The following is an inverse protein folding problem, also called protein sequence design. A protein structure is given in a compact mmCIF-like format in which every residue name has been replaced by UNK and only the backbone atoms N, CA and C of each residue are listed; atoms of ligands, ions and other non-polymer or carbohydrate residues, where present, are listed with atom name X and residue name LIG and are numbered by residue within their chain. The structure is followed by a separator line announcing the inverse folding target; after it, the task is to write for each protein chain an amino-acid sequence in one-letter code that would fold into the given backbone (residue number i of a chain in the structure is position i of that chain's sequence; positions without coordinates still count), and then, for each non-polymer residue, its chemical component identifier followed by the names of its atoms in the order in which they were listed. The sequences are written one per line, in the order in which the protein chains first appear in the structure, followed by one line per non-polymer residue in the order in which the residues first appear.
data_IF_793967601383
#
_entry.id   IF_793967601383
#
_cell.length_a   1.000
_cell.length_b   1.000
_cell.length_c   1.000
_cell.angle_alpha   90.00
_cell.angle_beta   90.00
_cell.angle_gamma   90.00
#
_symmetry.space_group_name_H-M   'P 1'
#
loop_
_entity.id
_entity.type
_entity.pdbx_description
1 polymer ?
#
# COMPACT_ATOMS: atom_id res chain seq x y z
N UNK A 1 -63.82 -28.57 -7.88
CA UNK A 1 -62.73 -27.41 -7.64
C UNK A 1 -61.14 -27.09 -7.69
N UNK A 2 -60.74 -27.12 -9.10
CA UNK A 2 -59.10 -27.45 -9.45
C UNK A 2 -58.71 -26.48 -8.74
N UNK A 3 -57.63 -26.47 -7.72
CA UNK A 3 -56.64 -25.60 -7.40
C UNK A 3 -55.37 -25.81 -8.50
N UNK A 4 -55.17 -24.62 -9.66
CA UNK A 4 -54.14 -24.56 -10.30
C UNK A 4 -53.00 -24.25 -9.62
N UNK A 5 -51.87 -24.61 -9.11
CA UNK A 5 -50.46 -24.30 -8.46
C UNK A 5 -49.91 -23.97 -9.56
N UNK A 6 -50.05 -22.75 -9.94
CA UNK A 6 -48.77 -21.42 -10.51
C UNK A 6 -47.25 -21.96 -10.12
N UNK A 7 -46.72 -22.98 -10.62
CA UNK A 7 -45.27 -22.50 -10.51
C UNK A 7 -44.54 -21.78 -10.99
N UNK A 8 -43.64 -20.72 -10.16
CA UNK A 8 -42.98 -19.77 -11.38
C UNK A 8 -41.87 -20.50 -12.09
N UNK A 9 -41.90 -20.52 -12.85
CA UNK A 9 -40.61 -20.41 -14.23
C UNK A 9 -39.57 -20.27 -13.69
N UNK A 10 -38.63 -20.22 -13.59
CA UNK A 10 -37.45 -20.16 -13.59
C UNK A 10 -36.64 -20.51 -14.15
N UNK A 11 -36.89 -19.18 -15.71
CA UNK A 11 -36.00 -18.98 -17.05
C UNK A 11 -35.37 -17.84 -16.48
N UNK A 12 -34.02 -18.85 -16.65
CA UNK A 12 -33.03 -17.75 -17.48
C UNK A 12 -32.61 -16.31 -16.62
N UNK A 13 -31.80 -16.34 -15.76
CA UNK A 13 -30.75 -15.26 -15.51
C UNK A 13 -29.90 -15.98 -16.67
N UNK A 14 -29.71 -15.55 -17.84
CA UNK A 14 -28.80 -15.87 -18.99
C UNK A 14 -27.42 -14.54 -18.04
N UNK A 15 -26.95 -15.48 -17.39
CA UNK A 15 -25.37 -14.06 -17.27
C UNK A 15 -25.09 -14.03 -18.62
N UNK A 16 -25.23 -12.75 -18.82
CA UNK A 16 -24.87 -11.97 -20.22
C UNK A 16 -23.09 -11.62 -19.90
N UNK A 17 -22.12 -13.32 -20.14
CA UNK A 17 -21.01 -13.02 -20.31
C UNK A 17 -20.15 -11.83 -21.07
N UNK A 18 -20.85 -10.86 -21.12
CA UNK A 18 -20.28 -9.50 -22.01
C UNK A 18 -18.74 -9.91 -21.79
N UNK A 19 -18.05 -9.89 -23.27
CA UNK A 19 -16.86 -9.58 -22.90
C UNK A 19 -16.63 -8.16 -22.81
N UNK A 20 -15.63 -7.90 -21.79
CA UNK A 20 -15.21 -6.15 -21.66
C UNK A 20 -14.70 -5.80 -23.38
N UNK A 21 -14.95 -4.45 -23.63
CA UNK A 21 -14.53 -3.92 -24.70
C UNK A 21 -13.10 -3.99 -24.54
N UNK A 22 -12.55 -3.77 -26.17
CA UNK A 22 -11.06 -3.77 -25.71
C UNK A 22 -10.28 -2.24 -25.32
N UNK A 23 -11.22 -1.35 -25.24
CA UNK A 23 -11.30 -0.29 -24.51
C UNK A 23 -11.02 0.08 -23.36
N UNK A 24 -12.31 -0.88 -22.30
CA UNK A 24 -11.99 -1.45 -20.86
C UNK A 24 -10.70 -1.71 -20.63
N UNK A 25 -9.87 -2.79 -21.67
CA UNK A 25 -8.50 -3.57 -21.43
C UNK A 25 -7.68 -2.26 -21.64
N UNK A 26 -7.44 -1.12 -22.14
CA UNK A 26 -6.61 -0.42 -22.53
C UNK A 26 -6.82 0.93 -21.78
N UNK A 27 -7.77 0.73 -21.15
CA UNK A 27 -7.96 1.99 -19.71
C UNK A 27 -7.63 1.18 -18.59
N UNK A 28 -7.48 -0.17 -18.38
CA UNK A 28 -6.93 -0.93 -17.16
C UNK A 28 -5.28 -0.60 -17.33
N UNK A 29 -4.92 -1.07 -18.49
CA UNK A 29 -3.29 -0.95 -18.76
C UNK A 29 -2.93 0.00 -18.52
N UNK A 30 -3.31 1.15 -19.28
CA UNK A 30 -3.05 2.73 -18.65
C UNK A 30 -2.53 2.56 -17.10
N UNK A 31 -4.21 2.35 -16.86
CA UNK A 31 -3.85 2.87 -14.89
C UNK A 31 -2.60 2.07 -14.16
N UNK A 32 -2.82 0.80 -14.31
CA UNK A 32 -1.91 0.27 -13.99
C UNK A 32 -0.43 0.33 -14.16
N UNK A 33 -0.39 0.81 -15.43
CA UNK A 33 1.00 1.48 -16.27
C UNK A 33 0.86 2.67 -15.18
N UNK A 34 0.21 3.67 -15.20
CA UNK A 34 0.41 4.92 -13.96
C UNK A 34 0.88 5.07 -12.73
N UNK A 35 0.15 3.45 -12.18
CA UNK A 35 0.29 2.77 -11.02
C UNK A 35 2.05 2.68 -10.73
N UNK A 36 2.33 1.81 -11.54
CA UNK A 36 3.61 1.26 -11.69
C UNK A 36 4.67 2.36 -12.02
N UNK A 37 4.24 3.54 -12.47
CA UNK A 37 5.14 4.71 -12.45
C UNK A 37 5.06 5.21 -11.26
N UNK A 38 4.03 5.61 -10.66
CA UNK A 38 3.68 5.96 -9.38
C UNK A 38 4.98 5.33 -8.28
N UNK A 39 4.85 4.44 -8.12
CA UNK A 39 5.82 2.93 -7.15
C UNK A 39 7.10 3.34 -7.31
N UNK A 40 7.40 3.22 -8.81
CA UNK A 40 8.79 3.54 -9.25
C UNK A 40 9.41 4.69 -8.88
N UNK A 41 8.61 5.74 -9.45
CA UNK A 41 8.87 7.27 -8.55
C UNK A 41 9.20 7.32 -7.49
N UNK A 42 8.53 6.18 -6.27
CA UNK A 42 8.45 6.33 -4.88
C UNK A 42 10.21 6.00 -4.23
N UNK A 43 10.23 4.75 -5.44
CA UNK A 43 11.71 3.56 -4.82
C UNK A 43 12.63 4.19 -5.30
N UNK A 44 12.86 5.06 -6.78
CA UNK A 44 13.96 5.05 -7.28
C UNK A 44 14.96 5.88 -6.23
N UNK A 45 13.76 6.51 -5.33
CA UNK A 45 15.01 7.79 -4.23
C UNK A 45 15.79 6.73 -3.39
N UNK A 46 15.59 5.60 -3.06
CA UNK A 46 15.85 5.12 -2.18
C UNK A 46 17.12 3.91 -2.10
N UNK A 47 16.72 3.59 -3.91
CA UNK A 47 17.94 2.97 -4.98
C UNK A 47 19.59 4.22 -5.14
N UNK A 48 19.16 5.83 -4.96
CA UNK A 48 19.94 6.31 -5.15
C UNK A 48 20.59 6.67 -3.92
N UNK A 49 19.92 6.84 -2.50
CA UNK A 49 20.54 7.53 -1.30
C UNK A 49 21.97 7.21 -1.22
N UNK A 50 22.75 5.86 -1.66
CA UNK A 50 24.14 6.71 -1.49
C UNK A 50 25.08 7.57 -2.78
N UNK A 51 24.50 7.64 -3.66
CA UNK A 51 24.82 8.50 -4.19
C UNK A 51 24.22 10.11 -3.71
N UNK A 52 23.48 10.41 -3.53
CA UNK A 52 22.73 11.37 -2.78
C UNK A 52 23.38 11.56 -1.65
N UNK A 53 23.75 10.53 -0.79
CA UNK A 53 24.86 11.23 0.22
C UNK A 53 26.39 11.40 0.09
N UNK A 54 26.75 10.81 -0.99
CA UNK A 54 28.21 11.33 -1.81
C UNK A 54 28.07 12.45 -2.17
N UNK A 55 26.78 12.80 -2.69
CA UNK A 55 26.75 14.29 -3.71
C UNK A 55 26.82 15.53 -2.59
N UNK A 56 25.89 15.67 -2.26
CA UNK A 56 25.49 16.63 -1.22
C UNK A 56 26.06 16.50 0.17
N UNK A 57 26.53 15.31 0.81
CA UNK A 57 27.08 15.13 2.12
C UNK A 57 25.88 14.73 3.70
N UNK A 58 24.74 14.19 2.76
CA UNK A 58 23.21 14.48 3.64
C UNK A 58 23.72 13.15 4.81
N UNK A 59 23.08 13.31 5.82
CA UNK A 59 23.07 12.61 7.08
C UNK A 59 21.88 11.67 6.65
N UNK A 60 21.68 10.48 7.17
CA UNK A 60 21.00 9.38 7.17
C UNK A 60 19.55 9.88 7.45
N UNK A 61 19.38 10.70 8.30
CA UNK A 61 18.14 11.40 8.82
C UNK A 61 17.64 12.16 8.04
N UNK A 62 18.43 13.20 6.88
CA UNK A 62 18.03 13.68 6.05
C UNK A 62 17.37 13.07 5.09
N UNK A 63 18.55 11.90 4.58
CA UNK A 63 17.71 10.66 3.17
C UNK A 63 16.56 10.26 3.96
N UNK A 64 16.52 9.47 5.16
CA UNK A 64 15.24 9.02 5.71
C UNK A 64 14.09 9.73 5.80
N UNK A 65 14.01 11.46 6.27
CA UNK A 65 12.95 12.19 5.75
C UNK A 65 12.37 12.77 4.44
N UNK A 66 13.47 12.47 3.56
CA UNK A 66 12.97 12.20 1.97
C UNK A 66 11.77 10.88 1.56
N UNK A 67 12.39 10.09 1.95
CA UNK A 67 11.09 8.51 2.04
C UNK A 67 9.95 8.90 2.51
N UNK A 68 10.10 9.38 3.90
CA UNK A 68 8.72 9.51 5.20
C UNK A 68 8.17 10.49 4.66
N UNK A 69 8.39 11.62 3.94
CA UNK A 69 7.86 12.74 3.95
C UNK A 69 6.74 12.25 2.76
N UNK A 70 6.99 11.46 1.66
CA UNK A 70 5.79 10.45 0.78
C UNK A 70 4.91 9.70 1.76
N UNK A 71 5.33 8.89 2.26
CA UNK A 71 4.56 8.25 2.99
C UNK A 71 3.78 9.09 4.19
N UNK A 72 4.32 10.25 5.07
CA UNK A 72 3.28 10.84 5.53
C UNK A 72 2.63 11.16 4.88
N UNK A 73 2.32 12.32 3.63
CA UNK A 73 1.36 12.55 3.12
C UNK A 73 0.04 12.02 2.35
N UNK A 74 0.94 11.17 2.11
CA UNK A 74 -0.33 9.86 1.42
C UNK A 74 -1.02 9.37 2.52
N UNK A 75 -0.46 9.09 3.90
CA UNK A 75 -1.01 8.47 5.06
C UNK A 75 -2.43 9.66 5.28
N UNK A 76 -2.18 10.93 5.29
CA UNK A 76 -2.78 11.88 5.88
C UNK A 76 -4.20 12.26 4.90
N UNK A 77 -3.74 12.11 3.41
CA UNK A 77 -4.02 13.16 2.46
C UNK A 77 -4.74 12.19 1.37
N UNK A 78 -4.98 10.77 1.98
CA UNK A 78 -5.87 9.59 1.02
C UNK A 78 -6.84 9.80 1.50
N UNK A 79 -7.55 10.28 2.79
CA UNK A 79 -9.32 10.23 3.03
C UNK A 79 -9.71 11.45 2.03
N UNK A 80 -9.10 12.72 2.27
CA UNK A 80 -9.87 14.18 1.95
C UNK A 80 -9.14 14.15 0.43
N UNK A 81 -8.20 13.82 0.18
CA UNK A 81 -8.25 13.89 -1.85
C UNK A 81 -8.94 12.57 -2.41
N UNK A 82 -9.37 11.65 -1.70
CA UNK A 82 -10.32 10.33 -2.38
C UNK A 82 -11.58 11.35 -2.42
N UNK A 83 -12.19 11.86 -1.40
CA UNK A 83 -13.47 12.38 -1.08
C UNK A 83 -13.69 13.55 -2.19
N UNK A 84 -12.20 14.31 -2.13
CA UNK A 84 -12.36 15.56 -3.38
C UNK A 84 -12.22 15.12 -4.72
N UNK A 85 -12.05 13.47 -5.26
CA UNK A 85 -11.90 13.08 -6.12
C UNK A 85 -12.73 12.88 -6.99
N UNK A 86 -14.12 12.09 -5.93
CA UNK A 86 -15.58 11.90 -6.31
C UNK A 86 -16.36 12.85 -6.87
N UNK A 87 -15.91 14.33 -6.40
CA UNK A 87 -16.29 15.55 -6.70
C UNK A 87 -16.04 16.00 -8.18
N UNK A 88 -14.98 16.01 -8.50
CA UNK A 88 -14.02 16.33 -9.43
C UNK A 88 -14.42 15.53 -10.95
N UNK A 89 -14.72 14.04 -10.28
CA UNK A 89 -14.75 13.30 -11.57
C UNK A 89 -13.44 11.96 -11.97
N UNK A 90 -13.18 10.64 -12.00
CA UNK A 90 -12.58 9.92 -11.82
C UNK A 90 -10.83 10.17 -12.56
N UNK A 91 -11.44 10.45 -13.80
CA UNK A 91 -10.32 10.56 -14.86
C UNK A 91 -9.68 12.07 -14.60
N UNK A 92 -10.23 13.21 -14.14
CA UNK A 92 -9.28 14.59 -14.25
C UNK A 92 -8.78 14.06 -13.09
N UNK A 93 -9.20 13.72 -12.02
CA UNK A 93 -8.61 13.38 -10.72
C UNK A 93 -7.02 12.62 -11.01
N UNK A 94 -7.16 11.20 -11.73
CA UNK A 94 -6.10 10.27 -12.03
C UNK A 94 -5.20 11.31 -13.28
N UNK A 95 -6.20 12.24 -14.06
CA UNK A 95 -4.83 13.36 -14.61
C UNK A 95 -3.49 14.14 -13.76
N UNK A 96 -4.31 14.61 -13.02
CA UNK A 96 -4.36 15.87 -12.25
C UNK A 96 -2.71 14.97 -11.44
N UNK A 97 -3.51 14.08 -10.18
CA UNK A 97 -2.91 13.47 -9.91
C UNK A 97 -1.04 13.00 -10.58
N UNK A 98 -1.96 12.21 -11.32
CA UNK A 98 -0.57 11.76 -12.57
C UNK A 98 0.39 12.94 -12.90
N UNK A 99 -0.38 14.26 -13.71
CA UNK A 99 0.81 14.94 -13.56
C UNK A 99 1.36 15.57 -12.36
N UNK A 100 1.09 15.73 -11.04
CA UNK A 100 1.70 15.78 -10.25
C UNK A 100 2.87 15.72 -10.20
N UNK A 101 2.60 14.14 -9.51
CA UNK A 101 3.88 13.52 -8.93
C UNK A 101 4.97 13.03 -10.37
N UNK A 102 4.29 13.07 -11.33
CA UNK A 102 5.22 13.44 -12.78
C UNK A 102 5.76 14.39 -12.31
N UNK A 103 5.42 15.87 -12.80
CA UNK A 103 6.24 17.11 -12.68
C UNK A 103 6.91 17.15 -11.38
N UNK A 104 6.35 16.85 -10.06
CA UNK A 104 7.21 16.79 -8.83
C UNK A 104 8.71 15.38 -8.88
N UNK A 105 8.37 14.52 -9.04
CA UNK A 105 9.40 13.60 -9.65
C UNK A 105 10.70 14.55 -10.70
N UNK A 106 10.07 15.04 -11.91
CA UNK A 106 11.33 16.08 -12.42
C UNK A 106 11.36 16.95 -11.44
N UNK A 107 11.30 17.97 -10.68
CA UNK A 107 11.51 18.27 -9.57
C UNK A 107 12.82 18.02 -8.76
N UNK A 108 12.59 16.24 -8.51
CA UNK A 108 13.67 15.74 -7.72
C UNK A 108 14.58 15.94 -8.83
N UNK A 109 14.54 15.40 -10.03
CA UNK A 109 15.46 15.25 -11.10
C UNK A 109 16.64 16.76 -10.75
N UNK A 110 16.00 18.06 -10.93
CA UNK A 110 16.75 19.19 -11.00
C UNK A 110 16.75 19.72 -9.58
N UNK A 111 16.72 19.30 -8.66
CA UNK A 111 16.83 20.19 -7.04
C UNK A 111 18.13 20.00 -7.16
N UNK A 112 18.60 21.65 -6.25
CA UNK A 112 20.23 20.96 -6.67
C UNK A 112 20.73 21.61 -4.86
N UNK A 113 19.61 21.02 -3.63
CA UNK A 113 19.77 20.95 -2.49
C UNK A 113 18.42 20.18 -1.64
N UNK A 114 19.03 19.60 -0.98
CA UNK A 114 18.19 18.90 0.28
C UNK A 114 16.43 19.32 0.51
N UNK A 115 16.85 21.17 0.93
CA UNK A 115 15.41 21.52 0.73
C UNK A 115 14.66 21.56 -0.46
N UNK A 116 14.81 21.27 -1.17
CA UNK A 116 14.36 21.36 -3.03
C UNK A 116 13.73 20.55 -2.82
N UNK A 117 14.59 18.92 -2.83
CA UNK A 117 14.02 17.86 -3.06
C UNK A 117 13.04 17.31 -1.98
N UNK A 118 13.43 18.16 -1.28
CA UNK A 118 12.39 17.44 0.55
C UNK A 118 11.07 18.30 -0.12
N UNK A 119 11.01 19.64 -0.84
CA UNK A 119 9.73 19.97 -1.31
C UNK A 119 9.12 19.40 -1.98
N UNK A 120 9.78 19.14 -3.29
CA UNK A 120 9.45 18.36 -4.51
C UNK A 120 8.98 16.74 -4.06
N UNK A 121 9.94 16.04 -3.06
CA UNK A 121 9.34 14.86 -2.31
C UNK A 121 7.53 15.14 -1.69
N UNK A 122 7.70 16.16 -0.97
CA UNK A 122 6.31 16.74 -0.55
C UNK A 122 5.24 16.68 -1.96
N UNK A 123 5.27 16.99 -2.80
CA UNK A 123 4.68 17.20 -4.12
C UNK A 123 4.25 15.92 -4.86
N UNK A 124 5.16 14.86 -4.80
CA UNK A 124 5.29 13.48 -4.77
C UNK A 124 4.33 13.07 -4.19
N UNK A 125 4.14 13.20 -3.22
CA UNK A 125 3.27 12.65 -2.00
C UNK A 125 1.99 12.98 -1.85
N UNK A 126 1.57 14.36 -2.61
CA UNK A 126 0.47 14.62 -2.65
C UNK A 126 -0.41 14.50 -3.59
N UNK A 127 0.43 14.12 -4.99
CA UNK A 127 -0.06 13.38 -5.92
C UNK A 127 -0.49 12.05 -6.30
N UNK A 128 0.62 11.23 -5.17
CA UNK A 128 0.09 9.55 -5.32
C UNK A 128 -1.06 9.35 -4.29
N UNK A 129 -1.41 10.24 -3.45
CA UNK A 129 -2.32 10.03 -1.84
C UNK A 129 -3.51 9.45 -2.48
N UNK A 130 -3.98 9.57 -3.20
CA UNK A 130 -5.57 9.11 -3.33
C UNK A 130 -5.55 8.05 -4.67
N UNK A 131 -4.72 7.83 -5.56
CA UNK A 131 -4.15 7.35 -7.12
C UNK A 131 -4.78 5.98 -6.51
N UNK A 132 -4.45 5.29 -5.92
CA UNK A 132 -4.71 3.74 -5.30
C UNK A 132 -6.40 3.81 -5.52
N UNK A 133 -7.02 4.56 -4.71
CA UNK A 133 -8.38 4.32 -4.16
C UNK A 133 -9.08 4.64 -5.32
N UNK A 134 -8.66 5.73 -6.07
CA UNK A 134 -9.53 6.06 -7.26
C UNK A 134 -9.30 5.47 -8.57
N UNK A 135 -8.04 4.90 -8.91
CA UNK A 135 -7.80 4.18 -9.52
C UNK A 135 -8.51 2.58 -9.91
N UNK A 136 -8.41 2.27 -8.65
CA UNK A 136 -9.45 0.35 -8.42
C UNK A 136 -10.57 1.07 -8.33
N UNK A 137 -11.32 2.16 -8.02
CA UNK A 137 -12.42 2.47 -8.31
C UNK A 137 -13.09 2.41 -9.93
N UNK A 138 -12.10 3.60 -10.78
CA UNK A 138 -12.46 3.57 -11.65
C UNK A 138 -12.46 2.08 -12.31
N UNK A 139 -11.09 1.09 -12.08
CA UNK A 139 -11.70 0.00 -12.67
C UNK A 139 -12.73 -1.16 -12.42
N UNK A 140 -13.29 -0.63 -11.25
CA UNK A 140 -14.71 -1.74 -10.63
C UNK A 140 -15.73 -1.18 -11.25
N UNK A 141 -15.58 0.37 -12.04
CA UNK A 141 -16.65 0.70 -12.86
C UNK A 141 -16.93 0.31 -13.87
N UNK A 142 -15.99 -0.21 -14.32
CA UNK A 142 -15.98 -0.90 -16.20
C UNK A 142 -16.59 -2.24 -16.50
N UNK A 143 -15.83 -2.91 -15.38
CA UNK A 143 -15.61 -4.12 -15.71
C UNK A 143 -16.76 -5.06 -14.89
N UNK A 144 -17.42 -5.92 -15.36
CA UNK A 144 -18.31 -7.16 -14.59
C UNK A 144 -17.43 -7.60 -13.08
N UNK A 145 -18.60 -7.90 -12.76
CA UNK A 145 -18.78 -8.43 -11.01
C UNK A 145 -17.49 -9.95 -10.96
N UNK A 146 -17.56 -10.63 -11.76
CA UNK A 146 -16.65 -11.74 -11.74
C UNK A 146 -15.46 -11.60 -12.03
N UNK A 147 -14.67 -10.34 -13.02
CA UNK A 147 -13.21 -9.98 -13.04
C UNK A 147 -12.89 -9.00 -11.81
N UNK A 148 -13.81 -8.60 -10.80
CA UNK A 148 -13.27 -7.65 -9.86
C UNK A 148 -12.28 -8.10 -8.90
N UNK A 149 -12.12 -8.91 -8.24
CA UNK A 149 -11.18 -9.42 -7.67
C UNK A 149 -9.74 -9.64 -7.87
N UNK A 150 -10.06 -10.38 -9.52
CA UNK A 150 -8.54 -10.79 -10.57
C UNK A 150 -8.37 -9.19 -10.82
N UNK A 151 -8.93 -8.45 -11.30
CA UNK A 151 -8.50 -7.18 -11.59
C UNK A 151 -7.38 -6.13 -10.51
N UNK A 152 -8.50 -6.50 -9.36
CA UNK A 152 -8.08 -5.67 -8.12
C UNK A 152 -5.95 -6.13 -7.84
N UNK A 153 -6.60 -7.67 -7.98
CA UNK A 153 -5.20 -8.40 -7.55
C UNK A 153 -3.62 -7.73 -8.56
N UNK A 154 -4.26 -8.02 -9.58
CA UNK A 154 -3.44 -7.44 -10.74
C UNK A 154 -3.07 -5.97 -10.35
N UNK A 155 -3.98 -4.99 -10.43
CA UNK A 155 -3.58 -3.81 -9.56
C UNK A 155 -2.67 -3.66 -8.57
N UNK A 156 -3.42 -4.16 -7.61
CA UNK A 156 -2.27 -4.21 -6.72
C UNK A 156 -0.74 -4.98 -6.96
N UNK A 157 -0.49 -6.03 -8.00
CA UNK A 157 0.51 -6.33 -8.38
C UNK A 157 1.31 -5.26 -9.16
N UNK A 158 1.15 -4.25 -10.32
CA UNK A 158 1.43 -3.40 -10.56
C UNK A 158 2.09 -2.49 -9.69
N UNK A 159 1.82 -2.46 -8.49
CA UNK A 159 2.43 -1.28 -7.34
C UNK A 159 3.98 -2.05 -6.81
N UNK A 160 3.86 -3.66 -6.57
CA UNK A 160 4.87 -4.11 -6.28
C UNK A 160 5.86 -4.43 -7.25
N UNK A 161 5.30 -4.82 -8.58
CA UNK A 161 6.37 -4.39 -9.16
C UNK A 161 7.14 -3.38 -9.63
N UNK A 162 6.36 -2.36 -9.50
CA UNK A 162 6.56 -0.66 -9.89
C UNK A 162 7.62 -0.42 -8.59
N UNK A 163 7.66 -0.97 -7.49
CA UNK A 163 9.01 -1.24 -6.61
C UNK A 163 9.87 -1.54 -6.81
N UNK A 164 10.18 -2.78 -7.32
CA UNK A 164 10.94 -3.70 -7.68
C UNK A 164 11.74 -2.83 -9.02
N UNK A 165 11.23 -2.39 -10.52
CA UNK A 165 11.51 -1.83 -10.82
C UNK A 165 12.34 -0.33 -10.90
N UNK A 166 11.27 0.34 -9.97
CA UNK A 166 11.64 1.75 -9.62
C UNK A 166 13.27 1.37 -8.78
N UNK A 167 13.43 0.22 -8.04
CA UNK A 167 14.73 0.10 -7.11
C UNK A 167 15.62 -0.26 -7.88
N UNK A 168 15.18 -1.17 -9.13
CA UNK A 168 16.47 -2.06 -9.70
C UNK A 168 16.86 -0.85 -10.75
N UNK A 169 16.06 -0.22 -11.68
CA UNK A 169 16.17 0.33 -12.76
C UNK A 169 16.80 1.46 -12.33
N UNK A 170 16.05 2.35 -11.27
CA UNK A 170 16.56 3.77 -10.32
C UNK A 170 17.94 3.46 -9.94
N UNK A 171 18.31 2.29 -9.28
CA UNK A 171 20.16 1.95 -9.16
C UNK A 171 20.97 2.03 -10.29
N UNK A 172 20.91 1.55 -11.10
CA UNK A 172 21.04 1.47 -12.23
C UNK A 172 21.99 2.47 -13.14
N UNK A 173 20.72 3.28 -13.38
CA UNK A 173 20.48 4.33 -14.01
C UNK A 173 21.46 5.30 -13.35
N UNK A 174 20.89 5.62 -11.54
CA UNK A 174 22.23 6.26 -10.81
C UNK A 174 23.26 6.20 -11.00
N UNK A 175 23.67 4.87 -11.12
CA UNK A 175 25.24 4.71 -10.79
C UNK A 175 26.19 5.03 -12.35
N UNK A 176 25.06 4.58 -13.52
CA UNK A 176 25.84 4.99 -14.55
C UNK A 176 25.71 6.03 -15.51
N UNK A 177 24.66 7.07 -15.31
CA UNK A 177 24.17 8.26 -15.52
C UNK A 177 24.58 9.10 -14.51
N UNK A 178 24.52 8.78 -13.26
CA UNK A 178 24.32 9.78 -12.62
C UNK A 178 22.48 10.10 -11.47
N UNK A 179 22.35 9.99 -10.11
CA UNK A 179 21.22 9.87 -9.13
C UNK A 179 20.23 11.15 -10.10
N UNK A 180 20.48 12.07 -10.52
CA UNK A 180 19.34 13.02 -11.70
C UNK A 180 19.17 12.21 -12.82
N UNK A 181 19.33 11.25 -13.74
CA UNK A 181 18.90 10.40 -14.67
C UNK A 181 17.89 9.94 -14.27
N UNK A 182 18.35 9.50 -13.11
CA UNK A 182 17.11 8.19 -12.26
C UNK A 182 16.04 8.36 -12.04
N UNK A 183 15.81 9.72 -11.22
CA UNK A 183 13.98 10.56 -11.30
C UNK A 183 14.19 11.28 -12.97
N UNK A 184 14.94 11.42 -13.91
CA UNK A 184 14.28 11.98 -14.50
C UNK A 184 13.80 10.83 -15.55
N UNK A 185 14.34 9.42 -16.00
CA UNK A 185 13.84 8.82 -16.78
C UNK A 185 12.52 8.17 -16.07
N UNK A 186 12.36 8.33 -14.74
CA UNK A 186 10.74 7.71 -13.90
C UNK A 186 10.03 9.18 -14.12
N UNK A 187 10.37 10.49 -14.26
CA UNK A 187 9.70 11.17 -14.50
C UNK A 187 9.09 11.31 -16.23
N UNK A 188 9.74 11.19 -17.01
CA UNK A 188 9.91 10.83 -18.37
C UNK A 188 9.19 9.63 -18.69
N UNK A 189 8.74 8.55 -17.69
CA UNK A 189 7.76 7.68 -18.08
C UNK A 189 6.17 7.85 -17.69
N UNK A 190 6.46 8.97 -16.31
CA UNK A 190 5.35 9.15 -15.68
C UNK A 190 4.66 10.02 -16.69
N UNK A 191 5.49 10.71 -17.76
CA UNK A 191 4.93 11.68 -18.49
C UNK A 191 4.24 11.07 -19.61
N UNK A 192 4.88 10.45 -20.48
CA UNK A 192 4.32 9.94 -21.32
C UNK A 192 3.12 8.62 -20.72
N UNK A 193 3.16 7.68 -19.84
CA UNK A 193 1.90 7.25 -19.47
C UNK A 193 0.56 8.36 -19.42
N UNK A 194 0.96 9.67 -19.01
CA UNK A 194 0.11 10.63 -18.52
C UNK A 194 -0.64 11.06 -19.83
N UNK A 195 0.39 11.39 -20.65
CA UNK A 195 0.01 11.78 -22.43
C UNK A 195 -1.02 11.18 -22.66
N UNK A 196 -0.61 9.64 -22.81
CA UNK A 196 -1.15 8.32 -23.85
C UNK A 196 -3.00 7.95 -22.49
N UNK A 197 -2.72 8.20 -21.60
CA UNK A 197 -3.92 8.07 -20.95
C UNK A 197 -5.07 9.60 -20.97
N UNK A 198 -4.43 10.53 -20.99
CA UNK A 198 -5.23 12.04 -21.34
C UNK A 198 -5.76 11.99 -22.98
N UNK A 199 -5.05 11.05 -23.61
CA UNK A 199 -5.57 11.11 -24.93
C UNK A 199 -6.72 9.89 -25.28
N UNK A 200 -6.04 9.03 -24.46
CA UNK A 200 -7.22 7.45 -24.66
C UNK A 200 -8.32 7.35 -23.92
N UNK A 201 -8.12 8.53 -22.94
CA UNK A 201 -9.59 7.82 -21.80
C UNK A 201 -10.20 9.02 -21.65
N UNK A 202 -11.63 9.24 -22.05
CA UNK A 202 -12.23 10.21 -22.10
C UNK A 202 -13.45 10.05 -21.45
N UNK A 203 -14.04 10.73 -20.42
CA UNK A 203 -15.66 10.46 -19.58
C UNK A 203 -16.62 9.95 -20.35
N UNK A 204 -16.44 10.77 -21.81
CA UNK A 204 -17.55 10.07 -22.65
C UNK A 204 -17.12 8.76 -23.41
N UNK A 205 -16.12 8.36 -23.39
CA UNK A 205 -15.84 6.85 -24.18
C UNK A 205 -15.62 5.83 -22.83
N UNK A 206 -15.71 6.54 -21.42
CA UNK A 206 -15.95 5.27 -20.41
C UNK A 206 -17.49 5.24 -19.61
N UNK A 207 -18.50 6.31 -20.02
CA UNK A 207 -19.49 6.41 -20.05
C UNK A 207 -20.54 4.69 -21.29
N UNK A 208 -19.97 5.17 -22.30
CA UNK A 208 -19.76 3.97 -23.26
C UNK A 208 -19.94 2.57 -22.95
N UNK A 209 -18.49 2.66 -21.81
CA UNK A 209 -18.35 1.22 -22.05
C UNK A 209 -18.83 1.19 -20.51
N UNK A 210 -19.87 1.56 -19.48
CA UNK A 210 -20.46 1.03 -18.40
C UNK A 210 -21.21 -0.16 -18.24
N UNK A 211 -21.35 -0.93 -17.81
CA UNK A 211 -22.85 -2.08 -17.54
C UNK A 211 -23.54 -0.84 -17.62
N UNK A 212 -24.77 -1.56 -18.01
CA UNK A 212 -26.32 -0.99 -17.51
C UNK A 212 -26.69 -1.07 -16.44
N UNK A 213 -26.84 -0.18 -15.42
CA UNK A 213 -27.19 -0.47 -14.19
C UNK A 213 -28.19 -1.32 -13.94
N UNK A 214 -27.77 -2.80 -13.05
CA UNK A 214 -28.96 -3.29 -13.09
C UNK A 214 -29.67 -2.62 -12.01
N UNK A 215 -31.30 -2.78 -12.84
CA UNK A 215 -32.41 -1.95 -11.64
C UNK A 215 -32.78 -2.78 -10.73
N UNK A 216 -31.91 -2.40 -9.82
CA UNK A 216 -31.66 -2.92 -8.11
C UNK A 216 -30.86 -3.05 -7.66
N UNK A 217 -29.49 -2.36 -7.85
CA UNK A 217 -28.26 -1.38 -7.16
C UNK A 217 -29.01 -1.02 -6.53
N UNK A 218 -28.99 -1.37 -5.04
CA UNK A 218 -29.43 -0.32 -3.84
C UNK A 218 -27.91 0.90 -4.26
N UNK A 219 -28.70 2.11 -4.62
CA UNK A 219 -27.06 3.05 -4.16
C UNK A 219 -27.25 3.23 -2.66
N UNK A 220 -25.57 3.01 -2.46
CA UNK A 220 -25.08 3.12 -0.76
C UNK A 220 -25.79 4.81 -0.26
N UNK A 221 -26.47 4.57 0.33
CA UNK A 221 -27.48 5.38 1.34
C UNK A 221 -26.13 6.73 1.42
N UNK A 222 -27.33 8.06 0.63
CA UNK A 222 -26.24 9.34 0.26
C UNK A 222 -26.21 9.45 1.69
N UNK A 223 -27.13 9.14 2.67
CA UNK A 223 -27.30 9.96 3.78
C UNK A 223 -26.43 9.66 5.13
N UNK A 224 -25.25 9.66 4.46
CA UNK A 224 -24.38 9.73 6.22
C UNK A 224 -24.08 11.16 6.55
N UNK A 225 -24.69 11.94 6.69
CA UNK A 225 -24.59 13.30 7.57
C UNK A 225 -25.48 11.94 9.00
N UNK A 226 -24.65 11.33 9.46
CA UNK A 226 -24.38 10.66 10.64
C UNK A 226 -22.62 11.59 11.24
N UNK A 227 -23.58 11.96 12.81
CA UNK A 227 -22.50 13.30 12.99
C UNK A 227 -21.29 12.73 13.01
N UNK A 228 -19.90 13.81 12.70
CA UNK A 228 -18.79 13.17 12.85
C UNK A 228 -18.67 12.11 13.79
N UNK A 229 -19.41 12.53 15.23
CA UNK A 229 -18.75 11.75 16.57
C UNK A 229 -19.46 10.41 16.49
N UNK A 230 -20.44 10.32 15.68
CA UNK A 230 -21.11 9.07 15.24
C UNK A 230 -19.80 7.95 14.37
N UNK A 231 -19.25 8.71 13.36
CA UNK A 231 -18.25 8.22 12.29
C UNK A 231 -17.51 7.76 13.41
N UNK A 232 -16.77 8.95 13.95
CA UNK A 232 -15.30 8.45 15.25
C UNK A 232 -15.68 7.60 15.95
N UNK A 233 -17.19 7.41 16.59
CA UNK A 233 -17.55 6.15 17.49
C UNK A 233 -17.28 4.24 17.20
N UNK A 234 -18.09 5.03 15.82
CA UNK A 234 -17.66 3.60 15.10
C UNK A 234 -16.29 3.41 14.87
N UNK A 235 -15.69 4.12 14.46
CA UNK A 235 -13.93 3.74 13.68
C UNK A 235 -13.11 3.19 15.07
N UNK A 236 -13.53 3.75 16.29
CA UNK A 236 -12.89 3.31 17.42
C UNK A 236 -13.76 2.57 18.56
N UNK A 237 -14.67 1.65 17.56
CA UNK A 237 -15.50 1.32 18.72
C UNK A 237 -15.07 0.26 19.40
N UNK A 238 -13.78 -0.24 19.78
CA UNK A 238 -13.62 -1.57 20.06
C UNK A 238 -12.23 -1.44 20.35
N UNK A 239 -11.69 -1.90 21.23
CA UNK A 239 -10.11 -2.03 21.77
C UNK A 239 -9.56 -2.92 20.51
N UNK A 240 -10.30 -4.04 20.55
CA UNK A 240 -9.67 -4.91 18.94
C UNK A 240 -9.31 -3.64 17.39
N UNK A 241 -10.54 -3.05 17.14
CA UNK A 241 -9.88 -2.28 16.00
C UNK A 241 -8.92 -1.37 16.10
N UNK A 242 -9.04 -0.73 17.42
CA UNK A 242 -7.41 0.25 17.93
C UNK A 242 -5.77 -0.65 17.93
N UNK A 243 -6.50 -1.89 18.39
CA UNK A 243 -5.08 -2.78 18.52
C UNK A 243 -4.60 -3.32 16.85
N UNK A 244 -5.61 -3.44 16.34
CA UNK A 244 -5.35 -3.80 14.32
C UNK A 244 -4.77 -2.73 13.93
N UNK A 245 -5.50 -1.12 14.03
CA UNK A 245 -4.26 -0.33 13.67
C UNK A 245 -3.26 0.15 14.25
N UNK A 246 -3.08 -0.09 15.25
CA UNK A 246 -1.64 0.14 15.98
C UNK A 246 -0.84 -0.84 15.41
N UNK A 247 -1.44 -1.92 15.24
CA UNK A 247 -0.18 -3.04 15.32
C UNK A 247 0.18 -3.33 13.96
N UNK A 248 -0.63 -3.10 12.47
CA UNK A 248 -0.81 -3.06 11.68
C UNK A 248 0.24 -1.83 10.92
N UNK A 249 0.33 -0.27 11.83
CA UNK A 249 0.86 0.27 11.68
C UNK A 249 3.05 0.22 12.24
N UNK A 250 2.34 -0.62 12.98
CA UNK A 250 4.13 -0.31 13.71
C UNK A 250 4.29 -1.72 13.10
N UNK A 251 3.49 -2.78 12.90
CA UNK A 251 4.16 -4.09 11.92
C UNK A 251 5.17 -3.40 10.47
N UNK A 252 4.21 -2.38 9.84
CA UNK A 252 4.47 -1.65 8.61
C UNK A 252 6.15 -0.81 8.40
N UNK A 253 6.45 -0.77 10.11
CA UNK A 253 8.02 -0.02 10.17
C UNK A 253 8.96 -0.72 9.25
N UNK A 254 9.06 -2.04 9.60
CA UNK A 254 9.80 -2.90 9.08
C UNK A 254 10.24 -2.80 7.42
N UNK A 255 8.68 -3.03 6.84
CA UNK A 255 9.36 -2.90 5.33
C UNK A 255 9.54 -1.30 4.94
N UNK A 256 8.74 -0.14 5.80
CA UNK A 256 9.77 1.00 5.19
C UNK A 256 10.85 1.21 5.40
N UNK A 257 11.34 1.19 6.66
CA UNK A 257 12.66 0.79 6.58
C UNK A 257 13.79 0.21 5.74
N UNK A 258 13.31 -1.42 5.90
CA UNK A 258 13.69 -2.01 5.10
C UNK A 258 14.12 -1.45 3.52
N UNK A 259 12.90 -1.34 3.01
CA UNK A 259 13.07 -0.66 1.27
C UNK A 259 13.66 0.36 1.04
N UNK A 260 14.06 1.29 2.31
CA UNK A 260 14.52 2.68 2.43
C UNK A 260 16.10 2.60 2.56
N UNK A 261 16.58 1.78 3.04
CA UNK A 261 17.95 1.53 3.97
C UNK A 261 18.93 0.35 3.43
N UNK A 262 18.34 -0.54 2.95
CA UNK A 262 18.82 -1.77 2.15
C UNK A 262 19.74 -1.66 1.20
N UNK A 263 19.30 -0.98 0.20
CA UNK A 263 20.33 -0.45 -0.66
C UNK A 263 21.72 -0.02 -0.20
N UNK A 264 21.62 1.52 0.87
CA UNK A 264 22.56 2.03 1.39
C UNK A 264 23.31 0.15 2.29
N UNK A 265 22.75 -0.35 2.94
CA UNK A 265 23.58 -1.50 3.77
C UNK A 265 24.39 -2.77 2.96
N UNK A 266 23.95 -2.80 1.76
CA UNK A 266 24.31 -3.70 1.02
C UNK A 266 25.59 -2.65 0.39
N UNK A 267 25.45 -1.29 -0.23
CA UNK A 267 26.91 -0.59 -0.09
C UNK A 267 27.81 -0.24 0.51
N UNK A 268 27.25 -0.62 1.52
CA UNK A 268 28.38 0.08 2.99
C UNK A 268 29.02 -0.82 3.74
N UNK A 269 28.05 -1.96 3.79
CA UNK A 269 28.52 -3.16 4.76
C UNK A 269 28.94 -3.86 4.13
N UNK A 270 28.49 -4.46 2.81
CA UNK A 270 29.13 -5.47 2.05
C UNK A 270 30.03 -4.65 0.97
N UNK A 271 30.48 -3.58 0.53
CA UNK A 271 30.97 -2.83 -0.22
C UNK A 271 30.61 -2.85 -1.63
N UNK A 272 29.23 -3.34 -1.46
CA UNK A 272 29.06 -3.57 -3.18
C UNK A 272 28.46 -2.37 -3.96
N UNK A 273 28.90 -2.29 -5.61
CA UNK A 273 28.57 -1.30 -5.81
C UNK A 273 27.32 -0.86 -5.95
N UNK A 274 26.43 0.64 -6.11
CA UNK A 274 25.51 1.13 -5.96
C UNK A 274 24.53 0.65 -7.27
N UNK A 275 24.44 -0.15 -8.42
CA UNK A 275 23.90 -0.62 -8.86
C UNK A 275 23.15 -2.06 -8.63
N UNK A 276 24.63 -2.50 -7.71
CA UNK A 276 24.40 -4.27 -7.46
C UNK A 276 23.52 -4.26 -6.17
N UNK A 277 23.78 -3.58 -5.35
CA UNK A 277 23.72 -3.19 -4.08
C UNK A 277 21.67 -2.78 -4.59
N UNK A 278 21.37 -1.87 -5.46
CA UNK A 278 19.72 -1.81 -5.65
C UNK A 278 19.28 -2.90 -6.10
N UNK A 279 19.91 -3.41 -7.62
CA UNK A 279 19.26 -4.85 -7.92
C UNK A 279 19.16 -5.80 -7.01
N UNK A 280 20.34 -5.80 -6.07
CA UNK A 280 19.83 -7.16 -4.78
C UNK A 280 18.68 -6.92 -4.05
N UNK A 281 18.33 -5.51 -3.59
CA UNK A 281 17.79 -4.85 -2.51
C UNK A 281 16.20 -5.17 -3.56
N UNK A 282 16.16 -4.63 -4.80
CA UNK A 282 15.15 -4.96 -5.49
C UNK A 282 14.69 -6.52 -5.93
N UNK A 283 15.26 -7.51 -5.40
CA UNK A 283 15.26 -9.01 -5.11
C UNK A 283 14.48 -9.11 -3.90
N UNK A 284 14.88 -8.38 -2.81
CA UNK A 284 14.26 -8.42 -1.36
C UNK A 284 12.59 -7.77 -1.40
N UNK A 285 12.46 -6.69 -2.43
CA UNK A 285 11.37 -6.24 -2.44
C UNK A 285 10.10 -7.34 -2.99
N UNK A 286 10.93 -7.80 -4.15
CA UNK A 286 10.20 -9.04 -4.68
C UNK A 286 9.89 -9.96 -3.61
N UNK A 287 10.75 -10.79 -3.11
CA UNK A 287 10.58 -11.62 -1.74
C UNK A 287 9.21 -10.93 -1.32
N UNK A 288 9.36 -9.88 -0.78
CA UNK A 288 8.37 -9.46 0.45
C UNK A 288 7.10 -9.37 -0.69
N UNK A 289 7.21 -8.98 -1.90
CA UNK A 289 5.69 -8.84 -2.63
C UNK A 289 5.31 -10.79 -3.07
N UNK A 290 5.77 -11.35 -3.11
CA UNK A 290 5.94 -12.87 -3.03
C UNK A 290 5.02 -13.45 -1.69
N UNK A 291 5.80 -12.74 -0.47
CA UNK A 291 5.49 -13.09 0.92
C UNK A 291 3.96 -12.63 1.20
N UNK A 292 3.49 -11.21 0.67
CA UNK A 292 2.17 -10.41 1.12
C UNK A 292 1.19 -11.03 0.48
N UNK A 293 1.31 -12.27 -0.72
CA UNK A 293 0.59 -12.98 -1.26
C UNK A 293 0.12 -14.40 -0.51
N UNK A 294 1.24 -15.07 -0.37
CA UNK A 294 1.42 -16.21 -0.37
C UNK A 294 1.18 -16.67 1.39
N UNK A 295 1.72 -15.63 2.91
CA UNK A 295 1.00 -15.20 3.70
C UNK A 295 0.06 -14.75 3.52
N UNK A 296 -1.29 -14.18 2.99
CA UNK A 296 -2.43 -13.87 2.78
C UNK A 296 -3.10 -15.01 2.42
N UNK A 297 -2.68 -16.28 1.61
CA UNK A 297 -3.53 -16.90 1.66
C UNK A 297 -3.02 -17.81 2.87
N UNK A 298 -2.59 -18.06 3.31
CA UNK A 298 -2.20 -18.57 4.99
C UNK A 298 -2.61 -17.78 5.86
N UNK A 299 -3.19 -17.14 5.79
CA UNK A 299 -3.69 -16.10 6.93
C UNK A 299 -5.01 -16.88 6.50
N UNK A 300 -5.92 -16.62 5.35
CA UNK A 300 -7.39 -16.86 4.68
C UNK A 300 -7.59 -18.21 4.91
N UNK A 301 -6.37 -19.66 4.51
CA UNK A 301 -6.96 -20.79 4.88
C UNK A 301 -6.91 -21.01 6.50
N UNK A 302 -6.40 -20.37 7.33
CA UNK A 302 -6.27 -20.41 9.03
C UNK A 302 -7.75 -19.88 9.69
N UNK A 303 -7.80 -18.70 8.72
CA UNK A 303 -8.98 -17.88 9.50
C UNK A 303 -10.26 -18.33 8.68
N UNK A 304 -10.40 -19.09 8.15
CA UNK A 304 -11.61 -19.88 7.70
C UNK A 304 -12.77 -20.29 8.93
N UNK A 305 -12.21 -20.69 9.65
CA UNK A 305 -12.82 -21.57 10.76
C UNK A 305 -12.71 -20.70 12.29
N UNK A 306 -12.06 -19.48 12.28
CA UNK A 306 -12.06 -19.09 13.34
C UNK A 306 -11.13 -17.71 13.03
N UNK A 307 -12.30 -17.24 13.13
CA UNK A 307 -11.58 -15.22 12.75
C UNK A 307 -10.80 -15.42 13.66
N UNK A 308 -10.45 -15.43 15.42
CA UNK A 308 -10.11 -15.12 16.49
C UNK A 308 -8.29 -15.92 15.72
N UNK A 309 -8.31 -16.67 14.81
CA UNK A 309 -7.06 -17.42 14.28
C UNK A 309 -6.27 -16.22 13.76
N UNK A 310 -7.15 -14.87 12.84
CA UNK A 310 -6.10 -14.35 12.06
C UNK A 310 -5.21 -13.57 13.02
N UNK A 311 -5.67 -13.13 14.35
CA UNK A 311 -4.49 -12.76 15.40
C UNK A 311 -3.60 -13.15 15.47
N UNK A 312 -3.58 -14.17 15.46
CA UNK A 312 -2.61 -15.60 16.17
C UNK A 312 -1.62 -15.65 14.73
N UNK A 313 -2.17 -15.53 13.34
CA UNK A 313 -1.56 -15.53 12.41
C UNK A 313 -0.18 -14.06 12.19
N UNK A 314 -0.82 -13.27 12.38
CA UNK A 314 -0.49 -11.76 12.53
C UNK A 314 0.99 -11.81 13.83
N UNK A 315 0.54 -12.46 14.92
CA UNK A 315 1.24 -12.36 16.08
C UNK A 315 2.45 -13.58 15.30
N UNK A 316 2.19 -14.35 15.30
CA UNK A 316 2.81 -15.27 14.13
C UNK A 316 4.56 -14.87 13.41
N UNK A 317 3.35 -13.98 12.39
CA UNK A 317 4.45 -13.40 11.44
C UNK A 317 5.23 -12.40 12.13
N UNK A 318 4.64 -11.49 12.81
CA UNK A 318 5.44 -10.48 13.46
C UNK A 318 6.95 -11.09 14.19
N UNK A 319 6.73 -12.47 15.21
CA UNK A 319 7.85 -12.94 16.02
C UNK A 319 8.76 -13.68 14.85
N UNK A 320 8.14 -14.04 13.98
CA UNK A 320 8.95 -14.54 13.07
C UNK A 320 10.21 -13.22 11.95
N UNK A 321 9.30 -12.64 12.34
CA UNK A 321 10.07 -11.30 11.18
C UNK A 321 10.87 -10.95 12.21
N UNK A 322 10.86 -10.86 13.62
CA UNK A 322 11.70 -10.27 14.78
C UNK A 322 12.80 -11.49 15.10
N UNK A 323 12.44 -12.65 15.26
CA UNK A 323 13.57 -13.91 15.38
C UNK A 323 14.93 -13.91 14.22
N UNK A 324 14.11 -13.56 12.70
CA UNK A 324 14.88 -13.69 11.64
C UNK A 324 15.60 -12.33 11.43
N UNK A 325 15.01 -11.45 11.61
CA UNK A 325 16.18 -9.93 11.70
C UNK A 325 16.63 -9.76 12.19
N UNK A 326 16.48 -10.26 13.86
CA UNK A 326 17.29 -10.31 14.83
C UNK A 326 18.50 -11.43 14.96
N UNK A 327 18.29 -12.43 14.83
CA UNK A 327 19.42 -12.99 13.87
C UNK A 327 20.12 -12.59 13.05
N UNK A 328 19.35 -11.97 12.05
CA UNK A 328 20.58 -11.73 10.31
C UNK A 328 21.32 -10.39 10.65
N UNK A 329 20.50 -9.22 11.38
CA UNK A 329 21.85 -8.47 11.74
C UNK A 329 22.81 -8.71 12.84
N UNK A 330 22.53 -9.49 13.68
CA UNK A 330 23.83 -9.96 14.64
C UNK A 330 25.07 -11.25 13.80
N UNK A 331 24.72 -11.23 12.64
CA UNK A 331 25.70 -11.94 12.23
C UNK A 331 26.55 -11.14 10.94
N UNK A 332 27.76 -11.51 10.55
CA UNK A 332 28.87 -10.63 9.77
C UNK A 332 28.02 -10.72 8.19
N UNK A 333 28.11 -10.23 7.70
CA UNK A 333 27.90 -10.09 6.10
C UNK A 333 28.04 -11.08 5.34
N UNK A 334 27.17 -11.92 4.76
CA UNK A 334 27.18 -13.31 3.89
C UNK A 334 25.98 -13.95 3.71
N UNK A 335 25.95 -14.95 3.29
CA UNK A 335 25.19 -15.54 2.35
C UNK A 335 23.54 -15.86 3.37
N UNK A 336 24.58 -16.32 4.39
CA UNK A 336 23.10 -16.52 5.51
C UNK A 336 22.39 -15.57 6.36
N UNK A 337 22.82 -14.20 6.14
CA UNK A 337 22.38 -13.03 6.76
C UNK A 337 21.45 -12.69 5.25
N UNK A 338 22.09 -13.02 4.30
CA UNK A 338 20.98 -12.48 3.40
C UNK A 338 19.73 -13.26 3.37
N UNK A 339 19.81 -14.70 3.36
CA UNK A 339 18.92 -15.47 3.66
C UNK A 339 18.02 -15.12 4.90
N UNK A 340 17.89 -14.66 5.49
CA UNK A 340 17.80 -13.95 6.75
C UNK A 340 16.94 -13.18 6.91
N UNK A 341 17.09 -12.25 6.00
CA UNK A 341 16.83 -11.00 6.01
C UNK A 341 15.44 -11.39 4.81
N UNK A 342 16.06 -12.41 3.67
CA UNK A 342 14.88 -13.11 2.71
C UNK A 342 13.93 -13.04 3.56
N UNK A 343 14.27 -13.96 4.24
CA UNK A 343 12.82 -14.84 5.17
C UNK A 343 12.17 -13.78 6.29
N UNK A 344 12.74 -12.90 6.90
CA UNK A 344 12.29 -11.72 7.24
C UNK A 344 11.49 -10.38 6.41
N UNK A 345 11.91 -10.64 5.29
CA UNK A 345 10.86 -9.51 4.54
C UNK A 345 9.46 -10.40 3.88
N UNK A 346 9.80 -11.66 3.44
CA UNK A 346 8.99 -12.46 3.03
C UNK A 346 7.84 -12.63 4.52
N UNK A 347 8.29 -13.03 5.32
CA UNK A 347 6.79 -13.38 6.66
C UNK A 347 6.37 -11.76 7.01
N UNK A 348 7.29 -10.72 7.02
CA UNK A 348 7.06 -8.90 7.70
C UNK A 348 6.20 -8.56 6.62
N UNK A 349 5.89 -9.11 5.31
CA UNK A 349 4.89 -8.34 4.60
C UNK A 349 3.44 -9.44 4.76
N UNK A 350 3.26 -10.20 5.49
CA UNK A 350 2.38 -11.20 5.80
C UNK A 350 1.10 -10.51 6.69
N UNK A 351 1.27 -9.82 7.71
CA UNK A 351 0.49 -9.20 8.32
C UNK A 351 -0.57 -8.38 8.27
N UNK A 352 0.00 -7.72 7.13
CA UNK A 352 -1.07 -6.23 6.23
C UNK A 352 -2.41 -6.67 5.59
N UNK A 353 -1.99 -8.23 5.27
CA UNK A 353 -3.88 -8.62 4.92
C UNK A 353 -4.36 -9.18 6.33
N UNK A 354 -3.86 -9.67 6.92
CA UNK A 354 -4.63 -10.11 8.43
C UNK A 354 -4.98 -8.78 9.12
N UNK A 355 -4.53 -7.94 9.16
CA UNK A 355 -4.91 -6.35 9.73
C UNK A 355 -5.96 -5.96 9.02
N UNK A 356 -6.07 -5.74 7.48
CA UNK A 356 -7.31 -5.77 6.66
C UNK A 356 -8.50 -6.17 7.02
N UNK A 357 -8.66 -7.76 7.12
CA UNK A 357 -9.41 -8.73 7.54
C UNK A 357 -10.20 -8.69 8.73
N UNK A 358 -9.18 -7.92 9.60
CA UNK A 358 -9.33 -8.49 11.04
C UNK A 358 -10.44 -6.67 11.63
N UNK A 359 -10.28 -5.40 10.72
CA UNK A 359 -10.92 -4.40 10.59
C UNK A 359 -11.98 -4.35 9.73
N UNK A 360 -12.35 -5.04 8.82
CA UNK A 360 -13.72 -5.36 7.77
C UNK A 360 -14.51 -6.47 9.20
N UNK A 361 -14.17 -7.15 9.86
CA UNK A 361 -14.40 -8.03 10.71
C UNK A 361 -15.22 -6.87 12.00
N UNK A 362 -14.89 -6.27 12.05
CA UNK A 362 -14.80 -5.55 13.37
C UNK A 362 -15.29 -4.14 13.69
N UNK A 363 -15.65 -4.14 11.83
CA UNK A 363 -16.64 -2.49 11.72
C UNK A 363 -17.93 -2.84 10.52
N UNK A 364 -18.86 -1.45 11.31
CA UNK A 364 -19.89 -1.96 10.28
C UNK A 364 -19.92 -1.89 8.71
N UNK A 365 -20.36 -2.27 7.75
CA UNK A 365 -20.47 -2.39 6.40
C UNK A 365 -20.72 -0.91 5.71
N UNK A 366 -21.37 -0.02 6.86
CA UNK A 366 -21.41 1.37 5.91
C UNK A 366 -20.19 2.33 6.41
N UNK A 367 -19.37 1.98 7.01
CA UNK A 367 -18.49 2.86 7.81
C UNK A 367 -16.66 2.22 7.01
N UNK A 368 -16.92 0.66 6.01
CA UNK A 368 -15.45 -0.11 5.87
C UNK A 368 -14.66 1.08 5.28
N UNK A 369 -15.39 1.65 4.19
CA UNK A 369 -14.30 2.92 3.48
C UNK A 369 -13.80 3.70 4.36
N UNK A 370 -14.12 4.56 5.19
CA UNK A 370 -13.57 5.36 6.34
C UNK A 370 -12.62 4.36 7.19
N UNK A 371 -13.29 3.12 7.64
CA UNK A 371 -11.78 1.84 8.34
C UNK A 371 -10.77 1.59 7.62
N UNK A 372 -11.12 1.78 6.32
CA UNK A 372 -9.66 1.35 5.96
C UNK A 372 -8.63 2.43 5.45
N UNK A 373 -9.38 3.89 5.23
CA UNK A 373 -9.11 4.91 5.32
C UNK A 373 -8.17 4.93 6.60
N UNK A 374 -8.67 4.75 7.72
CA UNK A 374 -8.06 5.16 9.01
C UNK A 374 -7.00 3.86 9.26
N UNK A 375 -6.71 2.60 8.48
CA UNK A 375 -5.86 1.81 8.95
C UNK A 375 -4.74 2.47 7.39
N UNK A 376 -5.05 2.61 6.59
CA UNK A 376 -3.87 3.48 5.86
C UNK A 376 -3.57 4.58 6.49
N UNK A 377 -4.09 5.27 7.18
CA UNK A 377 -3.20 6.57 8.10
C UNK A 377 -2.66 5.80 9.17
N UNK A 378 -3.11 5.01 9.95
CA UNK A 378 -2.02 4.43 11.16
C UNK A 378 -0.54 3.57 10.07
N UNK A 379 -0.87 2.73 9.20
CA UNK A 379 0.53 2.07 8.49
C UNK A 379 0.79 2.90 7.90
N UNK A 380 0.92 4.31 7.04
CA UNK A 380 1.90 5.43 6.94
C UNK A 380 2.07 6.00 8.21
N UNK A 381 1.49 6.58 9.29
CA UNK A 381 2.28 7.30 10.06
C UNK A 381 3.09 6.68 11.59
N UNK A 382 2.26 5.50 11.45
CA UNK A 382 3.61 4.62 12.67
C UNK A 382 4.09 3.98 11.86
N UNK A 383 4.58 3.39 10.32
CA UNK A 383 5.29 2.50 9.93
C UNK A 383 5.94 3.24 9.06
N UNK A 384 5.43 3.34 7.23
CA UNK A 384 5.98 3.68 6.47
C UNK A 384 6.74 5.11 6.53
N UNK A 385 6.28 6.13 7.38
CA UNK A 385 6.94 7.27 7.31
C UNK A 385 7.98 6.98 8.43
N UNK A 386 7.42 6.77 9.96
CA UNK A 386 8.83 7.29 10.63
C UNK A 386 9.87 5.52 10.85
N UNK A 387 9.70 4.55 9.54
CA UNK A 387 10.49 3.45 9.41
C UNK A 387 11.80 4.14 8.62
N UNK A 388 11.56 4.73 7.83
CA UNK A 388 12.91 5.50 7.23
C UNK A 388 13.41 6.54 8.26
N UNK A 389 12.75 7.13 8.45
CA UNK A 389 13.36 8.48 9.31
C UNK A 389 14.03 8.16 10.64
N UNK A 390 13.35 7.15 11.55
CA UNK A 390 14.05 6.80 12.84
C UNK A 390 15.03 5.99 12.61
N UNK A 391 15.17 5.09 11.42
CA UNK A 391 16.16 4.49 11.30
C UNK A 391 17.63 5.57 11.05
N UNK A 392 17.49 6.27 10.31
CA UNK A 392 17.97 7.01 9.54
C UNK A 392 18.57 8.18 10.72
N UNK A 393 17.86 8.32 11.48
CA UNK A 393 18.18 9.09 12.74
C UNK A 393 19.04 8.35 13.88
N UNK A 394 18.76 7.12 14.15
CA UNK A 394 19.52 6.43 15.09
C UNK A 394 20.87 6.33 14.57
N UNK A 395 20.87 5.75 12.76
CA UNK A 395 22.31 5.96 11.94
C UNK A 395 23.27 6.94 12.15
N UNK A 396 22.63 7.94 12.09
CA UNK A 396 23.69 9.02 12.29
C UNK A 396 24.88 8.95 13.53
N UNK A 397 24.28 8.39 14.72
CA UNK A 397 24.08 8.43 16.22
C UNK A 397 25.13 7.17 16.29
N UNK A 398 25.19 6.18 15.75
CA UNK A 398 25.69 4.52 15.98
C UNK A 398 25.82 3.93 14.59
N UNK A 399 25.55 4.21 13.52
CA UNK A 399 25.90 3.57 12.42
C UNK A 399 24.62 2.95 11.72
N UNK A 400 24.71 2.86 10.55
CA UNK A 400 23.41 2.22 9.95
C UNK A 400 23.23 0.28 10.22
N UNK A 401 24.30 0.13 10.16
CA UNK A 401 24.35 -1.34 10.69
C UNK A 401 23.93 -1.93 12.16
N UNK A 402 24.62 -0.98 13.12
CA UNK A 402 23.65 -0.82 14.31
C UNK A 402 22.21 -0.45 14.50
N UNK A 403 21.56 0.52 13.53
CA UNK A 403 20.50 0.93 13.56
C UNK A 403 19.75 0.18 13.43
N UNK A 404 19.73 -0.91 12.18
CA UNK A 404 18.78 -2.01 11.65
C UNK A 404 19.27 -3.29 12.61
N UNK A 405 19.91 -3.60 13.78
CA UNK A 405 19.75 -3.99 15.09
C UNK A 405 18.66 -3.65 16.06
N UNK A 406 17.89 -2.77 15.47
CA UNK A 406 16.88 -2.22 16.55
C UNK A 406 15.54 -2.18 15.92
N UNK A 407 15.42 -2.20 14.38
CA UNK A 407 14.69 -2.91 13.77
C UNK A 407 13.67 -3.46 14.60
N UNK A 408 14.47 -5.06 14.30
CA UNK A 408 13.52 -6.26 14.99
C UNK A 408 13.11 -6.05 16.76
N UNK A 409 12.76 -4.82 16.99
CA UNK A 409 12.13 -4.49 18.43
C UNK A 409 10.85 -4.09 17.95
N UNK A 410 10.70 -3.65 17.19
CA UNK A 410 9.35 -2.79 16.41
C UNK A 410 8.27 -3.91 15.75
N UNK A 411 8.45 -5.03 15.37
CA UNK A 411 7.50 -6.05 15.08
C UNK A 411 7.65 -7.18 16.36
N UNK A 412 7.90 -6.78 17.39
CA UNK A 412 7.99 -7.38 19.02
C UNK A 412 7.00 -6.86 19.16
N UNK A 413 6.97 -5.10 19.33
CA UNK A 413 5.75 -4.34 20.09
C UNK A 413 4.71 -4.81 19.41
N UNK A 414 4.58 -4.78 17.75
CA UNK A 414 3.38 -5.00 17.16
C UNK A 414 2.94 -6.17 17.60
N UNK A 415 3.60 -6.89 17.50
CA UNK A 415 3.04 -8.42 18.50
C UNK A 415 2.23 -8.69 19.55
N UNK A 416 3.21 -7.55 21.09
CA UNK A 416 2.19 -7.71 21.90
C UNK A 416 0.59 -6.43 21.92
N UNK A 417 0.83 -5.97 20.64
CA UNK A 417 -0.43 -5.02 20.18
C UNK A 417 -1.87 -5.91 19.79
N UNK A 418 -1.09 -6.82 19.06
CA UNK A 418 -2.18 -7.65 18.35
C UNK A 418 -2.44 -8.83 19.81
N UNK A 419 -1.79 -9.20 20.35
CA UNK A 419 -2.08 -9.76 21.77
C UNK A 419 -3.08 -9.59 22.06
N UNK A 420 -2.57 -8.24 22.50
CA UNK A 420 -3.65 -7.79 23.33
C UNK A 420 -5.25 -7.41 22.87
N UNK A 421 -5.48 -6.83 21.30
CA UNK A 421 -6.12 -6.94 20.63
C UNK A 421 -7.03 -8.35 20.40
N UNK A 422 -6.28 -9.66 20.19
CA UNK A 422 -7.54 -10.97 20.35
C UNK A 422 -7.26 -11.19 21.64
N UNK A 423 -6.88 -10.40 22.89
CA UNK A 423 -7.99 -10.92 24.25
C UNK A 423 -8.94 -10.25 24.18
N UNK A 424 -9.13 -9.34 23.85
CA UNK A 424 -10.74 -8.50 23.38
C UNK A 424 -11.60 -8.68 22.45
N UNK A 425 -11.18 -9.52 21.48
CA UNK A 425 -11.46 -9.79 19.82
C UNK A 425 -13.17 -10.35 19.97
N UNK A 426 -13.35 -11.62 21.15
CA UNK A 426 -14.42 -12.28 21.11
C UNK A 426 -15.41 -11.76 21.62
N UNK A 427 -15.45 -10.69 22.45
CA UNK A 427 -15.82 -9.62 23.56
C UNK A 427 -16.39 -8.55 22.56
N UNK A 428 -15.54 -8.20 21.73
CA UNK A 428 -16.01 -6.95 20.70
C UNK A 428 -16.61 -7.45 19.71
N UNK A 429 -16.37 -8.60 19.14
CA UNK A 429 -17.71 -9.11 17.85
C UNK A 429 -18.87 -9.40 18.01
N UNK A 430 -19.22 -10.12 19.45
CA UNK A 430 -20.38 -10.47 20.19
C UNK A 430 -20.94 -9.03 20.40
N UNK A 431 -20.21 -7.88 20.56
CA UNK A 431 -20.97 -7.05 20.80
C UNK A 431 -21.56 -6.29 19.08
N UNK A 432 -20.48 -5.79 18.33
CA UNK A 432 -21.17 -6.07 16.73
C UNK A 432 -21.91 -6.61 16.20
N UNK A 433 -21.93 -7.79 16.57
CA UNK A 433 -22.94 -8.95 15.92
C UNK A 433 -24.71 -8.12 17.01
N UNK A 434 -24.61 -8.11 17.85
CA UNK A 434 -25.95 -7.81 18.45
C UNK A 434 -26.29 -6.52 18.33
N UNK A 435 -25.21 -5.36 17.65
CA UNK A 435 -25.84 -3.88 16.79
C UNK A 435 -26.46 -4.19 15.22
N UNK A 436 -25.75 -5.17 14.63
CA UNK A 436 -26.40 -5.86 13.57
C UNK A 436 -27.56 -6.15 13.67
N UNK A 437 -28.03 -6.93 14.73
CA UNK A 437 -29.10 -8.17 15.03
C UNK A 437 -30.51 -6.49 15.15
N UNK A 438 -29.89 -5.48 15.80
CA UNK A 438 -30.83 -4.52 16.55
C UNK A 438 -31.07 -3.65 15.36
N UNK A 439 -30.28 -3.06 14.42
CA UNK A 439 -30.34 -2.62 12.99
C UNK A 439 -31.15 -2.82 12.13
N UNK A 440 -31.53 -4.30 12.05
CA UNK A 440 -32.57 -5.33 11.03
C UNK A 440 -33.83 -5.22 11.65
N UNK A 441 -34.19 -5.44 12.88
CA UNK A 441 -35.58 -5.44 13.87
C UNK A 441 -36.34 -3.84 13.69
N UNK A 442 -35.29 -2.82 13.78
CA UNK A 442 -35.42 -1.40 13.40
C UNK A 442 -36.62 -0.77 11.82
#
# INVERSE_FOLDING_TARGET
MLIHHVEPSMQGVAEVRGRAPAFAWLVFGLTVGLLLSDYMSRQVLNAVFPLLKHAWGLTDTQLGSLSGIVALLVGVLTFPLSVLADRFGRVRSIVLMAALWSVATLGCALSTNYTEMLVARGFVGLGEAAYGSVGIALILSIFPVHLRATLTGAFMAGGAFGSVFGMALGGVVGAHLGWRWSFGVMAALGLVLLVAYRSAVTERRLAACRPEPCRGGTEAPRDVRGSLRALMTGLFSSRSVICAYIGSGLHLFVPGALFAWLPSYLNRDYAMAPDRAAVLAAGFVLIAGIGMVGCGIVTDRIGKTDGARKWLTAITYCLLTCGSLALAFRLPPGPLQLALIGVGMLVGAGASGASGAMVANLTPAAIHASAFATLTLANNLLGMAPGPLLTGWVADHVGLGVALQWIPVVPLAAAAIFAIGRASYVADLARVERSRRASVHS
#
